data_IF_666668073687
#
_entry.id   IF_666668073687
#
_cell.length_a   1.000
_cell.length_b   1.000
_cell.length_c   1.000
_cell.angle_alpha   90.00
_cell.angle_beta   90.00
_cell.angle_gamma   90.00
#
_symmetry.space_group_name_H-M   'P 1'
#
loop_
_entity.id
_entity.type
_entity.pdbx_description
1 polymer ?
#
# COMPACT_ATOMS: atom_id res chain seq x y z
N UNK A 1 -32.28 44.20 -56.84
CA UNK A 1 -30.99 43.12 -57.04
C UNK A 1 -30.33 42.44 -55.91
N UNK A 2 -30.50 41.96 -54.99
CA UNK A 2 -29.76 41.35 -53.99
C UNK A 2 -29.57 39.92 -54.24
N UNK A 3 -28.14 40.16 -54.32
CA UNK A 3 -27.24 38.52 -54.06
C UNK A 3 -27.09 37.97 -53.05
N UNK A 4 -28.12 36.94 -52.80
CA UNK A 4 -27.74 35.95 -51.94
C UNK A 4 -26.80 34.65 -51.86
N UNK A 5 -25.86 34.85 -51.20
CA UNK A 5 -24.41 34.20 -50.65
C UNK A 5 -24.78 33.17 -50.13
N UNK A 6 -25.56 31.57 -50.77
CA UNK A 6 -25.38 30.48 -49.90
C UNK A 6 -23.83 29.90 -49.29
N UNK A 7 -23.59 30.19 -47.40
CA UNK A 7 -22.29 29.91 -47.17
C UNK A 7 -23.07 28.18 -46.77
N UNK A 8 -22.25 26.79 -47.58
CA UNK A 8 -22.06 25.90 -47.51
C UNK A 8 -21.36 25.34 -46.76
N UNK A 9 -21.67 25.54 -44.95
CA UNK A 9 -20.90 25.01 -44.16
C UNK A 9 -20.91 23.20 -43.74
N UNK A 10 -19.45 22.85 -44.58
CA UNK A 10 -19.40 21.31 -44.71
C UNK A 10 -19.06 21.67 -42.61
N UNK A 11 -19.92 20.08 -42.41
CA UNK A 11 -19.55 19.90 -41.05
C UNK A 11 -18.51 18.44 -41.20
N UNK A 12 -17.38 18.73 -41.35
CA UNK A 12 -16.39 17.44 -40.85
C UNK A 12 -16.58 17.46 -39.30
N UNK A 13 -17.24 15.84 -39.05
CA UNK A 13 -17.26 15.34 -38.20
C UNK A 13 -15.94 14.65 -38.51
N UNK A 14 -15.02 14.80 -37.02
CA UNK A 14 -13.71 13.82 -36.95
C UNK A 14 -14.77 13.22 -35.54
N UNK A 15 -14.12 12.08 -36.03
CA UNK A 15 -14.65 11.06 -35.19
C UNK A 15 -13.81 10.69 -34.18
N UNK A 16 -13.17 11.47 -33.24
CA UNK A 16 -12.54 10.77 -32.29
C UNK A 16 -12.99 9.36 -31.82
N UNK A 17 -11.58 8.81 -32.15
CA UNK A 17 -11.90 7.09 -32.15
C UNK A 17 -11.34 6.86 -30.98
N UNK A 18 -11.82 6.98 -29.90
CA UNK A 18 -11.79 6.33 -28.60
C UNK A 18 -10.85 4.90 -28.54
N UNK A 19 -9.64 5.21 -28.94
CA UNK A 19 -8.79 4.01 -28.31
C UNK A 19 -8.84 3.20 -27.19
N UNK A 20 -9.22 1.92 -26.91
CA UNK A 20 -9.87 1.04 -26.10
C UNK A 20 -8.64 0.94 -25.56
N UNK A 21 -7.91 1.95 -24.71
CA UNK A 21 -6.89 1.46 -23.68
C UNK A 21 -7.11 1.94 -22.17
N UNK A 22 -7.51 0.86 -21.62
CA UNK A 22 -7.53 0.87 -19.90
C UNK A 22 -8.56 -0.31 -19.76
N UNK A 23 -8.81 -1.61 -19.84
CA UNK A 23 -9.56 -2.33 -18.95
C UNK A 23 -8.97 -2.69 -17.82
N UNK A 24 -8.20 -1.83 -17.13
CA UNK A 24 -7.52 -1.54 -15.70
C UNK A 24 -8.51 -0.78 -14.85
N UNK A 25 -9.58 -1.58 -14.28
CA UNK A 25 -10.93 -0.83 -13.47
C UNK A 25 -10.47 0.40 -12.89
N UNK A 26 -11.23 0.75 -12.67
CA UNK A 26 -10.94 2.19 -11.75
C UNK A 26 -11.11 2.45 -10.48
N UNK A 27 -10.03 3.28 -9.81
CA UNK A 27 -10.24 3.18 -8.50
C UNK A 27 -11.80 3.12 -7.96
N UNK A 28 -12.40 2.94 -7.01
CA UNK A 28 -13.33 3.48 -6.77
C UNK A 28 -13.48 3.62 -4.85
N UNK A 29 -13.96 4.99 -4.51
CA UNK A 29 -13.92 5.00 -3.11
C UNK A 29 -14.37 4.66 -2.33
N UNK A 30 -13.96 3.92 -1.20
CA UNK A 30 -14.95 3.08 -0.51
C UNK A 30 -15.29 3.47 0.69
N UNK A 31 -14.43 4.37 1.62
CA UNK A 31 -14.33 5.07 2.62
C UNK A 31 -13.31 6.26 2.90
N UNK A 32 -13.54 7.35 3.48
CA UNK A 32 -13.34 7.92 3.90
C UNK A 32 -13.56 8.80 5.18
N UNK A 33 -13.11 8.02 5.88
CA UNK A 33 -12.73 8.74 7.36
C UNK A 33 -11.42 9.25 8.10
N UNK A 34 -11.67 10.09 9.31
CA UNK A 34 -10.41 10.57 9.85
C UNK A 34 -9.18 10.53 8.96
N UNK A 35 -9.40 11.47 7.77
CA UNK A 35 -8.15 11.90 6.62
C UNK A 35 -7.70 10.13 6.27
N UNK A 36 -8.51 9.59 6.06
CA UNK A 36 -7.41 8.21 5.16
C UNK A 36 -8.94 7.87 4.27
N UNK A 37 -8.39 8.14 3.11
CA UNK A 37 -9.19 7.55 1.92
C UNK A 37 -8.61 6.26 1.41
N UNK A 38 -9.58 5.13 1.16
CA UNK A 38 -9.82 3.79 1.24
C UNK A 38 -10.26 3.36 -0.16
N UNK A 39 -9.53 3.05 -1.20
CA UNK A 39 -10.43 2.73 -2.48
C UNK A 39 -10.03 1.04 -2.55
N UNK A 40 -10.95 0.81 -3.79
CA UNK A 40 -11.05 -1.02 -4.45
C UNK A 40 -11.02 -0.46 -5.49
N UNK A 41 -10.03 -1.34 -6.18
CA UNK A 41 -10.57 -1.78 -7.81
C UNK A 41 -10.38 -3.79 -7.92
N UNK A 42 -11.21 -3.61 -9.13
CA UNK A 42 -11.25 -5.14 -9.52
C UNK A 42 -10.33 -5.63 -10.18
N UNK A 43 -9.57 -7.18 -9.32
CA UNK A 43 -8.50 -7.90 -9.84
C UNK A 43 -9.41 -8.62 -11.56
N UNK A 44 -8.97 -8.61 -12.24
CA UNK A 44 -9.13 -10.13 -13.11
C UNK A 44 -8.63 -11.27 -12.65
N UNK A 45 -9.27 -11.95 -12.95
CA UNK A 45 -9.55 -13.41 -12.24
C UNK A 45 -9.54 -13.56 -10.53
N UNK A 46 -9.79 -12.81 -9.86
CA UNK A 46 -9.70 -13.25 -8.99
C UNK A 46 -10.85 -12.33 -8.38
N UNK A 47 -11.71 -12.88 -7.07
CA UNK A 47 -13.11 -12.67 -6.46
C UNK A 47 -12.84 -11.34 -5.78
N UNK A 48 -11.40 -11.17 -5.10
CA UNK A 48 -10.79 -10.31 -4.13
C UNK A 48 -10.76 -9.31 -4.86
N UNK A 49 -10.99 -7.89 -4.39
CA UNK A 49 -10.33 -7.09 -5.19
C UNK A 49 -8.99 -6.09 -4.81
N UNK A 50 -8.30 -5.76 -5.71
CA UNK A 50 -7.10 -4.62 -4.83
C UNK A 50 -7.88 -3.46 -3.93
N UNK A 51 -6.92 -2.97 -2.96
CA UNK A 51 -7.31 -1.78 -2.66
C UNK A 51 -6.02 -1.10 -2.42
N UNK A 52 -6.21 -0.36 -2.09
CA UNK A 52 -5.28 0.73 -1.64
C UNK A 52 -6.04 2.20 -0.11
N UNK A 53 -5.36 2.56 0.37
CA UNK A 53 -5.73 3.19 1.42
C UNK A 53 -4.58 4.65 1.20
N UNK A 54 -4.86 5.69 1.69
CA UNK A 54 -3.98 7.15 1.53
C UNK A 54 -4.50 7.79 2.95
N UNK A 55 -3.53 7.89 3.86
CA UNK A 55 -3.52 9.13 4.76
C UNK A 55 -1.69 10.07 5.01
N UNK A 56 -2.18 10.56 5.84
CA UNK A 56 -1.48 11.59 6.18
C UNK A 56 -1.08 10.71 7.85
N UNK A 57 0.15 10.70 8.60
CA UNK A 57 0.81 10.30 9.91
C UNK A 57 1.44 11.89 9.93
N UNK A 58 1.34 12.12 11.37
CA UNK A 58 1.63 13.20 11.86
C UNK A 58 2.92 12.74 12.42
N UNK A 59 4.00 12.51 11.93
CA UNK A 59 5.13 11.65 12.57
C UNK A 59 6.38 12.53 10.96
N UNK A 60 7.56 12.51 11.02
CA UNK A 60 8.43 12.97 10.50
C UNK A 60 8.84 11.53 9.37
N UNK A 61 9.22 11.44 8.07
CA UNK A 61 9.35 10.52 7.26
C UNK A 61 10.38 9.46 8.01
N UNK A 62 11.78 9.90 8.64
CA UNK A 62 12.63 8.29 9.22
C UNK A 62 11.52 7.88 10.11
N UNK A 63 10.79 8.66 11.43
CA UNK A 63 10.42 7.98 12.29
C UNK A 63 9.17 6.63 11.20
N UNK A 64 8.38 7.32 10.47
CA UNK A 64 7.41 6.31 9.95
C UNK A 64 8.47 5.12 9.40
N UNK A 65 9.53 5.77 8.66
CA UNK A 65 10.11 4.58 7.96
C UNK A 65 11.26 3.62 8.73
N UNK A 66 11.50 3.76 10.14
CA UNK A 66 12.19 3.34 11.40
C UNK A 66 11.06 2.48 12.02
N UNK A 67 9.23 2.42 12.15
CA UNK A 67 8.18 1.39 12.08
C UNK A 67 7.99 0.29 11.12
N UNK A 68 8.47 0.84 9.99
CA UNK A 68 9.04 -0.19 8.96
C UNK A 68 10.11 -1.25 8.84
N UNK A 69 11.48 -0.86 9.77
CA UNK A 69 12.16 -2.08 9.84
C UNK A 69 11.93 -2.49 10.87
N UNK A 70 10.81 -2.53 12.01
CA UNK A 70 10.68 -2.95 13.50
C UNK A 70 9.78 -4.00 12.44
N UNK A 71 10.16 -5.06 12.24
CA UNK A 71 9.77 -6.12 11.73
C UNK A 71 8.87 -6.84 12.83
N UNK A 72 9.11 -6.87 14.36
CA UNK A 72 8.46 -7.51 15.20
C UNK A 72 7.04 -6.74 15.71
N UNK A 73 7.16 -5.61 15.18
CA UNK A 73 6.07 -4.54 16.02
C UNK A 73 4.96 -4.64 14.79
N UNK A 74 4.94 -5.28 13.38
CA UNK A 74 3.92 -5.30 12.41
C UNK A 74 2.61 -6.10 12.93
N UNK A 75 2.54 -6.62 14.13
CA UNK A 75 1.78 -7.29 14.96
C UNK A 75 0.60 -6.44 15.94
N UNK A 76 1.52 -5.05 15.83
CA UNK A 76 0.64 -3.88 16.89
C UNK A 76 0.18 -2.79 15.98
N UNK A 77 0.56 -2.82 14.55
CA UNK A 77 -0.08 -1.76 13.72
C UNK A 77 -0.61 -2.48 12.45
N UNK A 78 -0.11 -3.38 11.73
CA UNK A 78 -0.71 -3.84 10.64
C UNK A 78 -1.57 -4.67 10.47
N UNK A 79 -3.15 -4.25 10.56
CA UNK A 79 -4.21 -4.76 10.75
C UNK A 79 -4.24 -6.36 10.37
N UNK A 80 -4.96 -7.33 11.29
CA UNK A 80 -4.83 -8.94 11.07
C UNK A 80 -3.92 -9.45 11.27
N UNK A 81 -2.33 -8.49 11.19
CA UNK A 81 -0.81 -9.70 11.50
C UNK A 81 -1.01 -10.15 12.81
N UNK A 82 -1.43 -11.30 12.50
CA UNK A 82 -0.97 -12.19 13.63
C UNK A 82 0.17 -12.92 14.75
N UNK A 83 1.10 -12.71 13.22
CA UNK A 83 2.72 -13.93 13.44
C UNK A 83 3.35 -12.76 12.76
N UNK A 84 4.21 -12.53 12.62
CA UNK A 84 5.63 -11.89 11.86
C UNK A 84 6.95 -12.17 12.49
N UNK A 85 7.86 -12.81 11.42
CA UNK A 85 8.99 -13.13 11.88
C UNK A 85 9.96 -12.90 10.74
N UNK A 86 11.32 -12.72 10.66
CA UNK A 86 12.39 -12.73 10.13
C UNK A 86 12.55 -14.29 9.30
N UNK A 87 12.81 -14.79 8.46
CA UNK A 87 14.04 -15.60 8.33
C UNK A 87 15.01 -15.51 7.59
N UNK A 88 15.16 -14.71 7.27
CA UNK A 88 16.75 -14.33 6.77
C UNK A 88 16.48 -12.81 6.21
N UNK A 89 17.66 -12.31 6.68
CA UNK A 89 18.43 -11.15 6.38
C UNK A 89 19.28 -10.84 5.32
N UNK A 90 19.39 -10.39 4.42
CA UNK A 90 19.70 -10.65 3.09
C UNK A 90 20.50 -9.51 2.87
N UNK A 91 20.64 -8.54 3.82
CA UNK A 91 21.29 -7.07 4.01
C UNK A 91 20.82 -6.18 3.04
N UNK A 92 20.99 -4.79 2.79
CA UNK A 92 20.80 -3.90 1.59
C UNK A 92 19.04 -3.66 2.07
N UNK A 93 18.82 -3.46 2.65
CA UNK A 93 16.89 -3.47 3.20
C UNK A 93 16.26 -4.72 2.72
N UNK A 94 16.66 -5.65 2.44
CA UNK A 94 15.77 -6.45 2.20
C UNK A 94 16.08 -7.73 2.92
N UNK A 95 14.78 -8.31 3.41
CA UNK A 95 14.58 -9.75 4.24
C UNK A 95 13.68 -10.60 3.64
N UNK A 96 13.44 -11.71 3.93
CA UNK A 96 12.86 -13.11 3.90
C UNK A 96 12.00 -13.00 5.35
N UNK A 97 10.63 -12.88 5.14
CA UNK A 97 9.34 -12.76 6.35
C UNK A 97 8.50 -13.56 6.12
N UNK A 98 8.49 -14.49 7.36
CA UNK A 98 6.90 -15.24 7.17
C UNK A 98 5.82 -14.29 8.20
N UNK A 99 4.78 -14.45 7.28
CA UNK A 99 3.69 -13.56 7.95
C UNK A 99 2.54 -14.29 7.78
N UNK A 100 1.60 -14.13 8.74
CA UNK A 100 0.39 -14.63 9.15
C UNK A 100 -0.51 -13.82 9.21
N UNK A 101 -1.72 -13.43 8.41
CA UNK A 101 -3.23 -13.33 8.62
C UNK A 101 -3.83 -13.71 9.16
N UNK A 102 -5.13 -13.48 10.50
CA UNK A 102 -5.87 -13.84 10.99
C UNK A 102 -7.20 -13.45 10.03
N UNK A 103 -8.07 -14.42 9.93
CA UNK A 103 -8.74 -14.72 9.34
C UNK A 103 -9.91 -14.84 10.42
N UNK A 104 -11.63 -14.16 9.87
CA UNK A 104 -12.28 -14.38 10.94
C UNK A 104 -13.09 -16.10 11.13
N UNK A 105 -13.27 -16.27 12.50
CA UNK A 105 -14.06 -17.54 11.92
C UNK A 105 -15.22 -17.59 10.85
N UNK A 106 -15.50 -19.30 9.86
CA UNK A 106 -15.07 -20.33 10.19
C UNK A 106 -13.68 -19.88 9.35
N UNK A 107 -13.30 -19.32 8.84
CA UNK A 107 -12.28 -18.93 7.68
C UNK A 107 -10.81 -19.36 8.29
N UNK A 108 -9.94 -20.10 7.69
CA UNK A 108 -9.04 -20.65 8.41
C UNK A 108 -7.73 -19.04 7.92
N UNK A 109 -7.05 -19.21 9.06
CA UNK A 109 -5.84 -17.80 8.74
C UNK A 109 -4.97 -18.29 7.47
N UNK A 110 -4.34 -17.25 6.75
CA UNK A 110 -3.67 -17.27 5.66
C UNK A 110 -1.79 -16.91 5.97
N UNK A 111 -1.26 -17.72 5.27
CA UNK A 111 0.23 -17.67 5.49
C UNK A 111 1.10 -17.03 4.71
N UNK A 112 2.32 -16.26 4.29
CA UNK A 112 2.98 -16.18 3.46
C UNK A 112 4.63 -16.25 3.84
N UNK A 113 5.24 -16.63 3.06
CA UNK A 113 6.90 -16.32 2.91
C UNK A 113 6.78 -14.70 1.86
N UNK A 114 7.28 -13.72 2.10
CA UNK A 114 7.78 -12.45 1.16
C UNK A 114 9.03 -12.09 1.48
N UNK A 115 9.21 -11.52 0.46
CA UNK A 115 10.07 -11.04 0.32
C UNK A 115 10.16 -9.59 0.67
N UNK A 116 10.51 -8.73 1.59
CA UNK A 116 10.49 -7.23 1.73
C UNK A 116 11.75 -6.77 1.11
N UNK A 117 11.66 -5.56 0.65
CA UNK A 117 12.17 -4.58 -0.04
C UNK A 117 12.13 -2.84 0.13
N UNK A 118 13.17 -2.43 0.87
CA UNK A 118 13.16 -0.70 1.01
C UNK A 118 13.77 0.00 0.14
N UNK A 119 13.31 1.03 -0.90
CA UNK A 119 13.98 1.89 -1.27
C UNK A 119 14.14 3.16 -1.36
N UNK A 120 14.45 4.33 -1.71
CA UNK A 120 14.11 5.50 -1.41
C UNK A 120 14.53 5.92 -3.26
N UNK A 121 13.63 6.90 -3.20
CA UNK A 121 13.50 7.50 -4.40
C UNK A 121 13.72 9.45 -4.10
N UNK A 122 14.53 9.54 -4.32
CA UNK A 122 14.79 11.24 -4.11
C UNK A 122 13.88 12.36 -4.86
N UNK A 123 13.63 11.44 -6.16
CA UNK A 123 13.08 12.66 -7.35
C UNK A 123 11.51 13.08 -6.81
N UNK A 124 11.28 11.84 -5.85
CA UNK A 124 9.19 12.16 -5.38
C UNK A 124 9.62 12.16 -4.20
N UNK A 125 10.45 12.35 -3.36
CA UNK A 125 11.08 12.31 -1.46
C UNK A 125 9.96 11.44 -1.26
N UNK A 126 10.17 10.17 -1.40
CA UNK A 126 9.81 9.16 -0.82
C UNK A 126 10.75 7.80 -0.61
N UNK A 127 10.35 7.21 0.34
CA UNK A 127 10.59 5.96 0.98
C UNK A 127 9.77 4.70 0.30
N UNK A 128 9.82 3.87 -0.19
CA UNK A 128 9.25 2.59 -0.87
C UNK A 128 9.50 1.14 -0.23
N UNK A 129 8.26 1.01 0.55
CA UNK A 129 8.49 -0.48 0.89
C UNK A 129 7.28 -1.39 0.00
N UNK A 130 7.93 -2.57 -0.78
CA UNK A 130 8.05 -3.29 -1.61
C UNK A 130 7.72 -4.94 -0.58
N UNK A 131 6.80 -5.26 -0.74
CA UNK A 131 6.65 -6.83 -0.16
C UNK A 131 5.70 -7.87 -1.12
N UNK A 132 6.86 -8.29 -1.49
CA UNK A 132 6.24 -9.83 -2.51
C UNK A 132 6.31 -11.20 -2.04
N UNK A 133 5.12 -12.03 -1.80
CA UNK A 133 5.18 -13.31 -2.13
C UNK A 133 6.25 -14.14 -2.77
N UNK A 134 7.16 -14.82 -2.28
CA UNK A 134 7.78 -15.72 -3.10
C UNK A 134 7.94 -16.94 -2.82
N UNK A 135 8.19 -18.04 -3.23
CA UNK A 135 8.33 -19.44 -3.42
C UNK A 135 9.50 -19.74 -2.54
N UNK A 136 8.95 -20.55 -1.24
CA UNK A 136 10.26 -21.25 -0.01
C UNK A 136 9.43 -21.98 0.29
N UNK A 137 10.30 -22.74 1.11
CA UNK A 137 10.57 -23.67 1.51
C UNK A 137 9.68 -24.25 3.01
N UNK A 138 9.57 -23.29 3.24
CA UNK A 138 9.27 -22.78 4.84
C UNK A 138 7.90 -23.57 5.06
N UNK A 139 7.35 -24.41 5.77
CA UNK A 139 6.46 -24.68 6.12
C UNK A 139 5.16 -24.19 6.21
N UNK A 140 4.15 -24.17 5.60
CA UNK A 140 2.85 -23.90 6.55
C UNK A 140 2.15 -24.54 7.43
N UNK A 141 2.21 -24.32 8.61
CA UNK A 141 1.38 -24.85 9.79
C UNK A 141 0.40 -25.13 9.45
N UNK A 142 -0.47 -26.55 9.93
CA UNK A 142 -1.84 -27.11 9.87
C UNK A 142 -3.06 -26.04 10.14
N UNK A 143 -3.68 -25.80 9.64
CA UNK A 143 -4.78 -25.05 9.78
C UNK A 143 -4.49 -23.92 9.19
N UNK A 144 -3.57 -23.38 8.24
CA UNK A 144 -3.60 -22.66 7.62
C UNK A 144 -3.57 -22.47 6.25
N UNK A 145 -3.75 -21.24 5.37
CA UNK A 145 -3.80 -21.74 3.66
C UNK A 145 -2.85 -20.82 3.52
N UNK A 146 -1.24 -21.45 2.48
CA UNK A 146 -0.60 -20.78 1.88
C UNK A 146 -1.00 -19.62 0.90
N UNK A 147 -1.21 -18.49 0.57
CA UNK A 147 -1.27 -17.76 -0.17
C UNK A 147 -0.90 -17.38 -1.05
N UNK A 148 -1.00 -17.81 -2.58
CA UNK A 148 -0.37 -17.80 -3.20
C UNK A 148 0.37 -16.93 -3.97
N UNK A 149 -0.32 -15.55 -4.15
CA UNK A 149 0.36 -14.33 -4.40
C UNK A 149 0.06 -13.43 -3.52
N UNK A 150 0.89 -12.66 -2.81
CA UNK A 150 0.64 -11.41 -1.79
C UNK A 150 1.79 -10.06 -2.74
N UNK A 151 1.42 -9.18 -3.08
CA UNK A 151 2.04 -7.61 -3.46
C UNK A 151 1.41 -6.33 -2.43
N UNK A 152 2.49 -6.06 -1.83
CA UNK A 152 1.77 -5.18 -0.97
C UNK A 152 2.97 -3.78 -0.82
N UNK A 153 2.83 -2.75 -1.41
CA UNK A 153 3.22 -1.43 -1.34
C UNK A 153 2.87 -0.41 -0.60
N UNK A 154 3.82 -0.26 0.52
CA UNK A 154 3.89 1.18 1.30
C UNK A 154 4.66 2.31 0.27
N UNK A 155 3.99 3.33 0.04
CA UNK A 155 5.11 4.76 -0.48
C UNK A 155 4.92 5.73 0.94
N UNK A 156 5.99 6.29 1.54
CA UNK A 156 6.37 7.27 2.36
C UNK A 156 6.46 8.40 1.91
N UNK A 157 5.83 9.38 1.23
CA UNK A 157 5.78 10.44 0.90
C UNK A 157 6.34 11.79 2.06
N UNK A 158 7.29 12.27 1.69
CA UNK A 158 7.60 13.63 2.77
C UNK A 158 6.73 14.87 2.25
N UNK A 159 6.33 15.51 3.56
CA UNK A 159 5.12 16.66 3.23
C UNK A 159 5.81 17.43 3.52
N UNK A 160 6.23 17.66 5.12
CA UNK A 160 6.98 18.52 5.89
C UNK A 160 7.88 17.84 7.07
N UNK A 161 8.62 18.49 8.17
CA UNK A 161 9.47 18.33 9.27
C UNK A 161 8.21 17.24 10.01
N UNK A 162 6.94 17.22 10.24
CA UNK A 162 6.30 16.12 11.02
C UNK A 162 5.20 15.88 10.47
N UNK A 163 4.61 16.09 9.38
CA UNK A 163 4.08 15.21 8.25
C UNK A 163 4.69 13.98 7.29
N UNK A 164 4.14 12.61 7.00
CA UNK A 164 4.85 12.12 6.30
C UNK A 164 2.97 11.44 5.51
N UNK A 165 2.63 11.34 4.41
CA UNK A 165 1.88 11.16 3.63
C UNK A 165 2.12 9.69 3.41
N UNK A 166 1.54 8.43 3.23
CA UNK A 166 1.14 7.11 3.39
C UNK A 166 0.69 6.45 2.36
N UNK A 167 1.07 6.03 1.08
CA UNK A 167 -0.02 5.30 0.38
C UNK A 167 -0.39 3.76 1.03
N UNK A 168 -0.92 3.23 1.19
CA UNK A 168 -0.67 1.42 1.06
C UNK A 168 -1.57 0.97 0.26
N UNK A 169 -0.89 0.37 -0.71
CA UNK A 169 -1.37 -0.69 -1.94
C UNK A 169 -1.24 -2.06 -1.73
N UNK A 170 -2.48 -2.91 -2.16
CA UNK A 170 -2.16 -4.24 -1.31
C UNK A 170 -3.39 -5.21 -2.64
N UNK A 171 -2.53 -6.29 -3.57
CA UNK A 171 -3.36 -6.80 -4.59
C UNK A 171 -2.16 -8.54 -3.89
N UNK A 172 -3.66 -9.47 -3.61
CA UNK A 172 -3.95 -10.66 -2.90
C UNK A 172 -4.57 -11.55 -3.97
N UNK A 173 -4.32 -12.56 -3.73
CA UNK A 173 -5.16 -13.88 -4.36
C UNK A 173 -5.00 -14.51 -2.56
N UNK A 174 -5.88 -14.70 -1.77
CA UNK A 174 -6.00 -15.35 -0.55
C UNK A 174 -5.62 -16.81 -0.55
N UNK A 175 -5.73 -17.25 -1.53
CA UNK A 175 -6.37 -18.86 -1.79
C UNK A 175 -7.34 -19.29 -1.39
N UNK A 176 -7.75 -21.04 -1.19
CA UNK A 176 -8.97 -21.55 -1.01
C UNK A 176 -10.11 -20.69 -0.88
N UNK A 177 -11.24 -21.10 -0.56
CA UNK A 177 -12.71 -20.32 -0.36
C UNK A 177 -12.99 -19.47 0.67
N UNK A 178 -13.23 -18.31 0.57
CA UNK A 178 -13.76 -17.09 1.01
C UNK A 178 -15.01 -16.73 0.59
N UNK A 179 -16.13 -16.93 1.70
CA UNK A 179 -17.38 -16.60 1.84
C UNK A 179 -17.25 -14.98 1.23
N UNK A 180 -18.37 -14.84 -0.19
CA UNK A 180 -18.31 -13.78 -0.19
C UNK A 180 -18.25 -13.10 0.16
N UNK A 181 -19.13 -12.90 1.38
CA UNK A 181 -19.25 -11.41 2.72
C UNK A 181 -18.58 -11.30 2.99
N UNK A 182 -17.85 -11.94 4.05
CA UNK A 182 -16.14 -11.73 4.63
C UNK A 182 -15.59 -10.99 3.32
N UNK A 183 -15.37 -11.16 1.85
CA UNK A 183 -14.48 -10.21 1.32
C UNK A 183 -14.57 -8.84 1.22
N UNK A 184 -15.75 -8.41 1.41
CA UNK A 184 -15.95 -6.93 1.53
C UNK A 184 -15.41 -6.64 3.06
N UNK A 185 -15.24 -7.33 3.86
CA UNK A 185 -15.26 -6.74 5.11
C UNK A 185 -13.09 -7.13 4.77
N UNK A 186 -12.65 -7.82 4.25
CA UNK A 186 -11.35 -7.54 4.34
C UNK A 186 -10.65 -6.46 3.73
N UNK A 187 -11.10 -5.82 2.63
CA UNK A 187 -10.68 -4.87 1.54
C UNK A 187 -11.64 -3.56 1.86
N UNK A 188 -12.33 -3.23 2.93
CA UNK A 188 -12.76 -2.29 2.81
C UNK A 188 -12.03 -1.60 4.04
N UNK A 189 -11.92 -2.29 5.08
CA UNK A 189 -11.35 -1.77 6.26
C UNK A 189 -9.89 -1.79 6.80
N UNK A 190 -9.65 -2.66 5.61
CA UNK A 190 -7.79 -3.63 5.72
C UNK A 190 -6.77 -2.04 6.08
N UNK A 191 -6.87 -1.19 4.14
CA UNK A 191 -6.21 -0.13 4.45
C UNK A 191 -6.66 1.28 5.63
N UNK A 192 -7.85 0.92 6.13
CA UNK A 192 -8.02 2.19 7.25
C UNK A 192 -7.35 1.58 8.92
N UNK A 193 -7.46 0.02 8.96
CA UNK A 193 -7.36 0.09 10.33
C UNK A 193 -5.16 -0.23 10.47
N UNK A 194 -5.22 -0.55 9.27
CA UNK A 194 -3.79 -0.51 8.98
C UNK A 194 -3.11 0.69 9.46
N UNK A 195 -3.30 2.26 9.01
CA UNK A 195 -2.89 3.37 8.65
C UNK A 195 -3.18 3.95 10.25
N UNK A 196 -4.15 3.52 10.48
CA UNK A 196 -4.58 4.03 12.00
C UNK A 196 -3.60 2.94 12.71
N UNK A 197 -3.07 1.98 12.93
CA UNK A 197 -2.15 1.23 13.52
C UNK A 197 -1.19 2.39 13.20
N UNK A 198 -0.55 2.74 12.12
CA UNK A 198 0.54 3.13 11.70
C UNK A 198 0.63 4.11 12.73
N UNK A 199 0.07 5.25 12.48
CA UNK A 199 -0.65 6.47 13.80
C UNK A 199 -0.29 6.12 15.05
N UNK A 200 -0.93 5.44 15.43
CA UNK A 200 -0.90 4.68 17.38
C UNK A 200 0.74 4.41 16.92
N UNK A 201 1.60 3.76 16.37
CA UNK A 201 2.36 2.97 16.94
C UNK A 201 4.16 4.06 16.43
N UNK A 202 4.01 4.67 15.81
CA UNK A 202 5.04 5.71 15.35
C UNK A 202 4.87 6.65 16.80
N UNK A 203 3.93 6.64 17.08
CA UNK A 203 3.97 7.99 17.84
C UNK A 203 4.57 7.64 19.73
N UNK A 204 5.43 6.13 19.69
CA UNK A 204 5.97 5.37 20.53
C UNK A 204 7.08 6.32 20.75
N UNK A 205 8.24 6.79 21.74
CA UNK A 205 9.14 7.92 21.63
C UNK A 205 10.50 6.66 21.41
N UNK A 206 10.61 5.38 21.28
CA UNK A 206 11.88 4.88 20.41
C UNK A 206 11.61 5.04 18.81
N UNK A 207 10.34 5.37 18.14
CA UNK A 207 10.28 5.33 16.67
C UNK A 207 11.10 6.80 16.62
N UNK A 208 10.89 7.73 17.54
CA UNK A 208 11.42 9.16 17.39
C UNK A 208 13.20 8.92 17.70
N UNK A 209 13.20 7.96 18.39
CA UNK A 209 15.16 7.81 18.77
C UNK A 209 15.60 6.92 17.22
N UNK A 210 15.32 5.94 16.75
CA UNK A 210 15.61 5.75 16.12
C UNK A 210 15.81 6.16 14.55
N UNK A 211 14.73 7.39 14.47
CA UNK A 211 14.27 8.25 13.41
C UNK A 211 15.67 9.28 13.29
N UNK A 212 16.28 9.09 14.51
CA UNK A 212 17.47 10.21 14.56
C UNK A 212 18.94 9.29 13.71
N UNK A 213 18.83 8.18 13.51
CA UNK A 213 19.90 7.50 13.17
C UNK A 213 19.27 6.89 11.46
N UNK A 214 18.20 7.04 11.33
CA UNK A 214 17.74 5.98 10.31
C UNK A 214 17.89 6.90 9.18
N UNK A 215 18.01 6.01 7.78
CA UNK A 215 18.84 6.74 6.90
C UNK A 215 17.78 7.72 5.89
N UNK A 216 16.77 7.31 5.99
CA UNK A 216 15.15 8.59 5.55
C UNK A 216 15.77 10.19 6.34
N UNK A 217 16.32 9.92 7.24
CA UNK A 217 17.16 11.73 7.76
C UNK A 217 17.58 12.22 6.72
N UNK A 218 18.94 11.70 6.29
CA UNK A 218 19.30 12.88 5.51
C UNK A 218 19.23 12.91 4.15
N UNK A 219 17.79 11.97 3.57
CA UNK A 219 16.82 12.30 2.63
C UNK A 219 15.71 13.37 2.95
N UNK A 220 15.32 13.55 4.29
CA UNK A 220 14.13 13.97 4.91
C UNK A 220 15.13 15.89 4.99
N UNK A 221 16.05 15.97 5.14
CA UNK A 221 17.01 17.42 5.22
C UNK A 221 17.22 17.50 3.74
N UNK A 222 18.06 17.12 3.08
CA UNK A 222 17.68 17.35 1.44
C UNK A 222 16.85 18.04 0.76
N UNK A 223 15.57 17.54 1.34
CA UNK A 223 14.45 17.54 0.98
C UNK A 223 13.88 19.08 1.31
N UNK A 224 13.98 19.17 2.87
CA UNK A 224 13.68 20.42 3.50
C UNK A 224 14.45 21.58 2.92
N UNK A 225 15.68 21.56 2.80
CA UNK A 225 16.67 22.97 2.13
C UNK A 225 16.33 22.82 0.85
N UNK A 226 15.41 22.00 -0.21
CA UNK A 226 14.82 22.36 -1.54
C UNK A 226 13.80 23.14 -1.40
N UNK A 227 13.20 22.72 -0.35
CA UNK A 227 11.90 23.27 -0.88
C UNK A 227 11.64 24.90 0.45
N UNK A 228 12.61 24.99 0.70
CA UNK A 228 13.04 26.64 1.76
C UNK A 228 13.53 27.42 1.04
N UNK A 229 13.77 27.03 -0.44
CA UNK A 229 14.29 28.19 -1.33
C UNK A 229 12.84 28.22 -2.80
#
# INVERSE_FOLDING_TARGET
MRRMMIFCACAMLVALGTSALDAAGEWTLRKNADGIACYTKPQEGLELDQFKGVGVINARLENVASVFRDVPSYTQWMFNCREIRTLQDMGNDRLIVYYVNRSPWPVADRDAVVRSSVTQNEKDASGVVLIESIQHGHPSPGGRVRMPFLRALFILQYIDREHTRVIFDIKANPGGSIPATLVNTFTRDHPYHTIMGLRKVVAQPKYAELGKTAKERELAEKLFAKKGK
#
